data_IF_893186310254
#
_entry.id   IF_893186310254
#
_cell.length_a   1.000
_cell.length_b   1.000
_cell.length_c   1.000
_cell.angle_alpha   90.00
_cell.angle_beta   90.00
_cell.angle_gamma   90.00
#
_symmetry.space_group_name_H-M   'P 1'
#
loop_
_entity.id
_entity.type
_entity.pdbx_description
1 polymer ?
#
# COMPACT_ATOMS: atom_id res chain seq x y z
N UNK A 1 -103.78 10.32 -3.61
CA UNK A 1 -103.62 11.01 -2.24
C UNK A 1 -101.88 11.03 -2.13
N UNK A 2 -100.88 12.43 -2.82
CA UNK A 2 -99.76 12.43 -2.46
C UNK A 2 -99.35 12.86 -1.27
N UNK A 3 -97.66 11.72 -1.17
CA UNK A 3 -97.02 12.26 0.07
C UNK A 3 -95.79 12.19 -0.95
N UNK A 4 -94.74 13.11 -1.29
CA UNK A 4 -93.51 13.12 -1.61
C UNK A 4 -92.85 12.74 -0.42
N UNK A 5 -91.68 11.91 -0.78
CA UNK A 5 -90.63 11.53 0.61
C UNK A 5 -89.45 12.34 -0.29
N UNK A 6 -88.98 13.22 -0.08
CA UNK A 6 -87.19 13.69 -0.30
C UNK A 6 -86.15 13.22 0.45
N UNK A 7 -85.39 12.43 -0.81
CA UNK A 7 -83.99 11.73 0.16
C UNK A 7 -83.10 12.73 0.24
N UNK A 8 -82.43 12.71 0.88
CA UNK A 8 -81.64 13.71 1.34
C UNK A 8 -80.29 12.45 1.27
N UNK A 9 -79.13 13.25 0.04
CA UNK A 9 -78.15 12.40 -0.42
C UNK A 9 -76.90 12.96 -0.03
N UNK A 10 -76.63 11.99 1.03
CA UNK A 10 -75.03 12.61 1.71
C UNK A 10 -73.70 11.88 1.31
N UNK A 11 -73.52 13.37 0.61
CA UNK A 11 -72.32 12.39 -0.69
C UNK A 11 -71.03 12.49 0.81
N UNK A 12 -70.57 11.75 0.38
CA UNK A 12 -69.34 10.95 1.61
C UNK A 12 -67.97 10.77 0.33
N UNK A 13 -66.94 12.17 0.80
CA UNK A 13 -65.92 12.38 0.24
C UNK A 13 -64.67 11.29 1.09
N UNK A 14 -64.53 10.33 0.20
CA UNK A 14 -63.44 9.54 0.72
C UNK A 14 -62.14 10.17 0.18
N UNK A 15 -61.29 10.71 0.80
CA UNK A 15 -59.89 11.57 0.56
C UNK A 15 -59.00 10.59 0.42
N UNK A 16 -58.61 9.79 -0.26
CA UNK A 16 -57.08 8.44 -0.55
C UNK A 16 -56.17 9.82 0.02
N UNK A 17 -55.17 9.49 1.05
CA UNK A 17 -54.09 9.67 1.26
C UNK A 17 -53.37 9.12 0.25
N UNK A 18 -52.54 9.29 -1.09
CA UNK A 18 -51.75 8.65 -1.64
C UNK A 18 -50.25 9.07 -0.72
N UNK A 19 -49.98 8.32 0.06
CA UNK A 19 -48.72 8.09 0.32
C UNK A 19 -47.45 7.51 -0.62
N UNK A 20 -47.37 8.75 -1.11
CA UNK A 20 -46.20 8.89 -2.16
C UNK A 20 -44.74 8.55 -1.55
N UNK A 21 -44.17 7.00 -1.77
CA UNK A 21 -43.36 6.45 -1.73
C UNK A 21 -42.09 7.57 -2.33
N UNK A 22 -41.51 8.54 -1.89
CA UNK A 22 -40.24 9.23 -3.00
C UNK A 22 -39.54 7.94 -2.92
N UNK A 23 -39.09 7.26 -3.92
CA UNK A 23 -37.80 6.44 -4.09
C UNK A 23 -36.80 7.33 -4.14
N UNK A 24 -35.92 7.66 -3.28
CA UNK A 24 -34.81 8.59 -3.34
C UNK A 24 -34.02 8.41 -4.20
N UNK A 25 -34.39 8.46 -5.61
CA UNK A 25 -33.54 8.19 -6.63
C UNK A 25 -31.95 9.73 -6.68
N UNK A 26 -31.68 9.59 -5.82
CA UNK A 26 -30.04 10.60 -5.70
C UNK A 26 -29.42 9.55 -6.44
N UNK A 27 -29.35 10.38 -7.43
CA UNK A 27 -28.20 9.93 -9.05
C UNK A 27 -26.66 9.49 -7.52
N UNK A 28 -25.47 8.98 -7.55
CA UNK A 28 -24.69 9.09 -7.11
C UNK A 28 -24.57 10.83 -7.89
N UNK A 29 -24.23 11.67 -7.22
CA UNK A 29 -23.54 12.83 -7.46
C UNK A 29 -21.78 12.49 -7.60
N UNK A 30 -21.41 12.61 -9.11
CA UNK A 30 -20.34 12.13 -9.59
C UNK A 30 -19.59 10.55 -9.92
N UNK A 31 -19.43 10.49 -10.86
CA UNK A 31 -18.64 9.30 -10.65
C UNK A 31 -17.32 9.21 -9.95
N UNK A 32 -17.07 8.10 -9.01
CA UNK A 32 -15.99 7.71 -7.94
C UNK A 32 -14.89 7.45 -8.34
N UNK A 33 -13.68 8.04 -8.63
CA UNK A 33 -12.78 7.70 -9.48
C UNK A 33 -11.46 7.15 -8.71
N UNK A 34 -11.82 7.48 -6.89
CA UNK A 34 -10.84 6.50 -5.65
C UNK A 34 -11.77 5.18 -5.21
N UNK A 35 -10.63 4.04 -5.45
CA UNK A 35 -11.09 2.77 -4.69
C UNK A 35 -10.58 2.60 -3.72
N UNK A 36 -11.43 2.24 -3.11
CA UNK A 36 -11.10 1.76 -1.63
C UNK A 36 -10.83 0.04 -1.27
N UNK A 37 -9.78 -0.43 -0.98
CA UNK A 37 -10.23 -1.57 -0.24
C UNK A 37 -10.43 -1.66 1.01
N UNK A 38 -11.22 -2.60 1.62
CA UNK A 38 -11.34 -2.88 2.45
C UNK A 38 -11.45 -4.75 2.87
N UNK A 39 -11.11 -5.15 3.76
CA UNK A 39 -11.67 -6.20 4.90
C UNK A 39 -11.87 -6.09 5.33
N UNK A 40 -13.25 -7.18 5.30
CA UNK A 40 -14.42 -6.84 6.39
C UNK A 40 -14.48 -7.41 7.51
N UNK A 41 -15.00 -6.90 8.57
CA UNK A 41 -14.76 -7.24 9.88
C UNK A 41 -15.86 -8.53 10.05
N UNK A 42 -15.20 -9.75 9.65
CA UNK A 42 -16.02 -11.03 9.65
C UNK A 42 -15.34 -12.11 10.64
N UNK A 43 -15.68 -13.26 10.92
CA UNK A 43 -15.07 -14.09 11.64
C UNK A 43 -14.82 -15.53 10.63
N UNK A 44 -14.69 -15.43 9.85
CA UNK A 44 -14.58 -16.46 8.94
C UNK A 44 -15.21 -16.27 7.02
N UNK A 45 -13.93 -17.04 6.51
CA UNK A 45 -14.52 -17.20 4.83
C UNK A 45 -14.60 -15.46 4.77
N UNK A 46 -13.45 -14.68 5.19
CA UNK A 46 -13.55 -13.25 4.49
C UNK A 46 -12.48 -13.09 3.23
N UNK A 47 -13.39 -11.86 2.03
CA UNK A 47 -12.87 -11.85 1.04
C UNK A 47 -12.60 -10.34 0.82
N UNK A 48 -11.85 -9.43 0.70
CA UNK A 48 -11.66 -7.95 0.64
C UNK A 48 -13.03 -7.57 -0.43
N UNK A 49 -13.05 -6.45 -0.13
CA UNK A 49 -13.97 -5.69 -1.10
C UNK A 49 -13.52 -4.47 -1.55
N UNK A 50 -13.78 -3.97 -2.83
CA UNK A 50 -13.82 -2.70 -3.58
C UNK A 50 -14.59 -1.73 -3.60
N UNK A 51 -14.56 -0.64 -2.33
CA UNK A 51 -15.67 0.12 -3.03
C UNK A 51 -15.03 1.50 -3.73
N UNK A 52 -16.11 2.04 -4.55
CA UNK A 52 -15.59 3.38 -4.43
C UNK A 52 -15.79 4.96 -4.40
N UNK A 53 -15.14 5.64 -4.33
CA UNK A 53 -15.88 6.77 -3.76
C UNK A 53 -15.66 8.10 -4.52
N UNK A 54 -16.13 9.52 -4.79
CA UNK A 54 -16.40 10.77 -5.37
C UNK A 54 -15.05 10.99 -4.69
N UNK A 55 -14.88 11.45 -3.65
CA UNK A 55 -14.45 12.05 -2.80
C UNK A 55 -13.36 11.69 -1.32
N UNK A 56 -12.43 12.22 -1.34
CA UNK A 56 -11.56 11.20 0.28
C UNK A 56 -12.31 12.47 1.59
N UNK A 57 -12.69 13.72 1.10
CA UNK A 57 -12.44 14.52 2.16
C UNK A 57 -13.69 14.62 3.28
N UNK A 58 -14.71 13.92 2.54
CA UNK A 58 -15.86 14.14 2.98
C UNK A 58 -16.98 12.57 2.79
N UNK A 59 -18.27 12.62 3.39
CA UNK A 59 -19.22 11.42 3.36
C UNK A 59 -18.57 9.89 3.86
N UNK A 60 -18.98 9.12 3.79
CA UNK A 60 -19.19 7.49 3.82
C UNK A 60 -19.70 6.50 2.93
N UNK A 61 -18.99 5.69 3.42
CA UNK A 61 -19.04 4.42 2.42
C UNK A 61 -18.98 2.66 3.01
N UNK A 62 -19.57 2.05 2.82
CA UNK A 62 -19.86 0.85 3.39
C UNK A 62 -19.87 -0.15 2.21
N UNK A 63 -19.67 -1.37 3.73
CA UNK A 63 -19.48 -3.15 2.56
C UNK A 63 -20.75 -3.67 2.51
N UNK A 64 -21.65 -2.92 3.14
CA UNK A 64 -23.01 -3.41 3.58
C UNK A 64 -23.76 -3.44 2.09
N UNK A 65 -23.80 -4.42 1.29
CA UNK A 65 -24.27 -4.38 -0.03
C UNK A 65 -23.72 -3.46 -1.29
N UNK A 66 -23.07 -3.38 -1.15
CA UNK A 66 -21.76 -2.15 -1.73
C UNK A 66 -20.58 -2.62 -2.48
N UNK A 67 -20.14 -1.96 -2.95
CA UNK A 67 -18.43 -2.74 -3.72
C UNK A 67 -18.67 -4.33 -4.29
N UNK A 68 -17.60 -4.46 -4.97
CA UNK A 68 -16.95 -5.64 -5.55
C UNK A 68 -16.02 -6.50 -4.88
N UNK A 69 -16.91 -7.87 -4.80
CA UNK A 69 -16.07 -8.89 -3.82
C UNK A 69 -14.85 -8.91 -4.45
N UNK A 70 -13.64 -9.17 -4.07
CA UNK A 70 -12.60 -10.21 -4.00
C UNK A 70 -12.56 -11.86 -3.58
N UNK A 71 -11.99 -12.31 -4.91
CA UNK A 71 -11.47 -13.48 -3.89
C UNK A 71 -10.51 -13.61 -3.15
N UNK A 72 -11.11 -14.10 -1.77
CA UNK A 72 -9.58 -13.99 -0.97
C UNK A 72 -9.44 -12.70 -0.33
N UNK A 73 -8.21 -12.63 0.61
CA UNK A 73 -7.76 -11.47 1.07
C UNK A 73 -6.38 -11.59 1.45
N UNK A 74 -5.41 -11.03 1.45
CA UNK A 74 -4.03 -10.33 1.69
C UNK A 74 -3.49 -10.39 -0.32
N UNK A 75 -4.16 -9.18 -0.12
CA UNK A 75 -4.08 -8.84 -1.82
C UNK A 75 -3.03 -6.86 -1.47
N UNK A 76 -2.60 -7.21 -2.80
CA UNK A 76 -1.41 -6.26 -2.97
C UNK A 76 -2.51 -4.91 -4.00
N UNK A 77 -2.56 -4.00 -3.78
CA UNK A 77 -2.88 -3.02 -4.91
C UNK A 77 -2.10 -1.97 -5.43
N UNK A 78 -2.46 -1.66 -6.73
CA UNK A 78 -1.27 -0.38 -7.50
C UNK A 78 -2.57 0.06 -9.18
N UNK A 79 -2.14 1.02 -9.17
CA UNK A 79 -2.60 1.43 -10.16
C UNK A 79 -1.78 1.80 -11.39
N UNK A 80 -2.13 1.77 -12.22
CA UNK A 80 -1.24 2.37 -13.77
C UNK A 80 -1.88 2.21 -14.60
N UNK A 81 -1.17 3.31 -15.72
CA UNK A 81 -1.58 2.77 -16.98
C UNK A 81 -3.22 2.98 -16.69
N UNK A 82 -3.90 4.16 -16.01
CA UNK A 82 -5.16 4.34 -15.89
C UNK A 82 -6.22 2.88 -15.48
N UNK A 83 -5.03 1.58 -15.06
CA UNK A 83 -6.11 0.49 -14.46
C UNK A 83 -5.55 0.24 -13.50
N UNK A 84 -6.31 -0.32 -12.16
CA UNK A 84 -6.34 -0.82 -10.80
C UNK A 84 -6.19 -2.49 -10.86
N UNK A 85 -4.99 -3.01 -10.51
CA UNK A 85 -4.59 -4.23 -10.24
C UNK A 85 -4.65 -4.59 -9.05
N UNK A 86 -5.40 -5.08 -8.74
CA UNK A 86 -5.60 -6.44 -7.42
C UNK A 86 -5.26 -8.09 -7.59
N UNK A 87 -3.78 -8.35 -6.69
CA UNK A 87 -3.24 -9.20 -6.86
C UNK A 87 -3.38 -9.96 -5.66
N UNK A 88 -3.24 -10.68 -5.96
CA UNK A 88 -3.53 -12.39 -4.62
C UNK A 88 -2.10 -12.47 -3.84
N UNK A 89 -1.77 -12.60 -2.89
CA UNK A 89 -0.72 -13.16 -2.28
C UNK A 89 -1.23 -14.32 -1.45
N UNK A 90 -2.38 -14.49 -1.10
CA UNK A 90 -3.10 -16.04 -1.28
C UNK A 90 -2.26 -17.16 -0.46
N UNK A 91 -1.02 -16.85 0.64
CA UNK A 91 -0.20 -17.05 1.55
C UNK A 91 0.00 -19.06 0.97
N UNK A 92 0.29 -18.89 -0.72
CA UNK A 92 0.72 -19.97 -1.24
C UNK A 92 0.34 -19.70 -2.87
N UNK A 93 0.58 -21.23 -3.31
CA UNK A 93 -0.17 -21.00 -4.99
C UNK A 93 -1.07 -21.46 -4.99
N UNK A 94 -2.29 -21.16 -6.28
CA UNK A 94 -1.87 -20.40 -7.14
C UNK A 94 -2.41 -19.13 -6.60
N UNK A 95 -1.45 -17.92 -7.12
CA UNK A 95 -1.92 -16.62 -6.75
C UNK A 95 -2.71 -16.11 -7.73
N UNK A 96 -3.69 -14.65 -8.27
CA UNK A 96 -4.16 -14.05 -9.08
C UNK A 96 -3.67 -12.96 -9.23
N UNK A 97 -4.50 -12.37 -10.57
CA UNK A 97 -4.12 -10.60 -10.87
C UNK A 97 -5.66 -10.45 -11.68
N UNK A 98 -6.21 -8.95 -10.61
CA UNK A 98 -7.47 -8.76 -11.39
C UNK A 98 -7.39 -7.64 -11.67
N UNK A 99 -7.77 -7.39 -13.02
CA UNK A 99 -7.76 -6.12 -13.29
C UNK A 99 -8.79 -5.35 -13.57
N UNK A 100 -9.24 -3.90 -13.14
CA UNK A 100 -10.29 -3.45 -13.06
C UNK A 100 -10.10 -1.43 -13.66
N UNK A 101 -10.86 -1.21 -14.58
CA UNK A 101 -11.23 0.01 -14.84
C UNK A 101 -12.50 0.75 -14.02
N UNK A 102 -12.87 2.03 -14.27
CA UNK A 102 -13.95 2.84 -13.63
C UNK A 102 -14.97 3.11 -15.46
N UNK A 103 -15.94 2.66 -15.10
CA UNK A 103 -16.70 2.80 -15.88
C UNK A 103 -18.09 3.82 -15.37
N UNK A 104 -18.49 4.99 -15.60
CA UNK A 104 -19.49 5.69 -14.89
C UNK A 104 -19.81 5.53 -13.10
N UNK A 105 -18.45 5.63 -12.73
CA UNK A 105 -18.14 5.40 -11.37
C UNK A 105 -18.06 3.80 -10.59
N UNK A 106 -18.20 3.38 -11.95
CA UNK A 106 -18.05 1.60 -10.74
C UNK A 106 -17.46 0.54 -11.77
N UNK A 107 -16.76 -0.08 -10.51
CA UNK A 107 -16.14 -1.28 -11.19
C UNK A 107 -16.34 -1.40 -11.87
N UNK A 108 -15.64 -1.49 -13.36
CA UNK A 108 -16.03 -2.58 -14.44
C UNK A 108 -14.15 -3.78 -14.32
N UNK A 109 -14.90 -4.96 -14.51
CA UNK A 109 -13.16 -6.04 -14.53
C UNK A 109 -13.31 -6.37 -15.84
N UNK A 110 -12.00 -6.18 -16.71
CA UNK A 110 -11.08 -6.25 -17.70
C UNK A 110 -10.27 -7.46 -17.45
N UNK A 111 -9.85 -7.69 -16.42
CA UNK A 111 -9.36 -9.30 -16.93
C UNK A 111 -8.92 -10.05 -15.67
N UNK A 112 -8.78 -11.60 -15.69
CA UNK A 112 -8.53 -12.18 -14.26
C UNK A 112 -7.73 -13.54 -14.68
N UNK A 113 -6.62 -13.60 -13.73
CA UNK A 113 -5.74 -14.47 -14.62
C UNK A 113 -4.64 -15.04 -13.91
N UNK A 114 -4.55 -15.95 -13.20
CA UNK A 114 -3.55 -16.95 -12.43
C UNK A 114 -2.41 -16.87 -12.50
N UNK A 115 -1.22 -16.41 -11.14
CA UNK A 115 -0.31 -16.35 -11.33
C UNK A 115 0.78 -17.27 -10.10
N UNK A 116 1.62 -17.33 -10.02
CA UNK A 116 2.03 -18.00 -8.79
C UNK A 116 2.33 -16.88 -7.59
N UNK A 117 2.11 -16.57 -6.46
CA UNK A 117 1.56 -16.25 -5.22
C UNK A 117 2.51 -14.58 -5.83
N UNK A 118 1.59 -13.76 -5.47
CA UNK A 118 2.65 -12.10 -5.78
C UNK A 118 3.16 -12.13 -4.22
N UNK A 119 4.66 -11.58 -4.01
CA UNK A 119 5.66 -10.81 -3.09
C UNK A 119 5.76 -9.89 -3.13
N UNK A 120 6.72 -9.50 -4.33
CA UNK A 120 6.84 -7.90 -4.66
C UNK A 120 6.08 -8.03 -6.06
N UNK A 121 6.19 -6.45 -6.46
CA UNK A 121 5.86 -5.76 -7.77
C UNK A 121 6.07 -4.52 -7.78
N UNK A 122 5.78 -4.15 -8.81
CA UNK A 122 6.35 -2.93 -9.24
C UNK A 122 5.90 -2.18 -10.88
N UNK A 123 4.98 -1.43 -10.98
CA UNK A 123 4.92 -0.65 -12.40
C UNK A 123 6.07 -0.46 -13.47
N UNK A 124 6.67 -0.92 -13.85
CA UNK A 124 8.10 -0.77 -15.03
C UNK A 124 7.79 -0.44 -16.89
N UNK A 125 7.90 1.14 -16.77
CA UNK A 125 7.46 0.95 -17.95
C UNK A 125 5.69 1.32 -18.38
N UNK A 126 5.55 0.07 -19.65
CA UNK A 126 4.16 0.15 -19.46
C UNK A 126 3.99 -1.47 -19.25
N UNK A 127 4.79 -1.56 -18.36
CA UNK A 127 4.55 -3.29 -17.58
C UNK A 127 4.13 -2.87 -16.41
N UNK A 128 3.23 -4.16 -15.70
CA UNK A 128 3.60 -4.99 -14.36
C UNK A 128 4.55 -5.69 -14.84
N UNK A 129 5.42 -5.67 -13.32
CA UNK A 129 6.66 -6.38 -13.06
C UNK A 129 6.59 -7.64 -11.29
N UNK A 130 5.82 -8.41 -11.93
CA UNK A 130 5.28 -9.36 -10.35
C UNK A 130 6.26 -10.52 -10.36
N UNK A 131 6.86 -10.86 -8.34
CA UNK A 131 7.55 -11.51 -8.40
C UNK A 131 7.13 -12.51 -7.12
N UNK A 132 7.72 -13.92 -7.29
CA UNK A 132 7.78 -14.44 -6.23
C UNK A 132 9.25 -15.21 -5.76
N UNK A 133 9.50 -14.49 -4.08
CA UNK A 133 10.82 -14.67 -4.04
C UNK A 133 11.19 -16.24 -3.84
N UNK A 134 11.96 -16.87 -3.23
CA UNK A 134 12.38 -17.78 -2.89
C UNK A 134 12.40 -17.68 -0.72
N UNK A 135 12.75 -19.37 -0.70
CA UNK A 135 12.71 -19.13 0.96
C UNK A 135 13.52 -19.95 1.03
N UNK A 136 13.49 -20.97 0.56
CA UNK A 136 14.71 -22.26 0.71
C UNK A 136 15.85 -22.39 -0.33
N UNK A 137 16.82 -22.42 0.62
CA UNK A 137 18.20 -22.53 0.36
C UNK A 137 18.34 -23.60 -1.02
N UNK A 138 17.73 -24.34 -0.64
CA UNK A 138 18.30 -25.61 -1.65
C UNK A 138 17.18 -25.47 -3.19
N UNK A 139 16.43 -24.29 -3.20
CA UNK A 139 15.83 -24.11 -4.73
C UNK A 139 16.31 -22.16 -4.15
N UNK A 140 17.46 -21.89 -4.60
CA UNK A 140 17.23 -20.40 -4.10
C UNK A 140 17.03 -19.13 -5.61
N UNK A 141 15.77 -19.65 -6.16
CA UNK A 141 15.33 -18.92 -7.21
C UNK A 141 13.99 -18.38 -6.83
N UNK A 142 14.22 -17.18 -7.53
CA UNK A 142 12.69 -16.06 -7.63
C UNK A 142 12.07 -16.16 -9.02
N UNK A 143 10.35 -16.46 -9.02
CA UNK A 143 10.12 -16.42 -10.31
C UNK A 143 9.93 -14.78 -10.50
N UNK A 144 9.65 -14.54 -11.75
CA UNK A 144 9.30 -13.44 -12.29
C UNK A 144 8.00 -12.96 -13.05
N UNK A 145 7.01 -12.44 -13.49
CA UNK A 145 6.20 -12.40 -14.59
C UNK A 145 6.05 -10.91 -14.94
N UNK A 146 6.32 -10.55 -16.26
CA UNK A 146 6.45 -9.13 -17.02
C UNK A 146 4.89 -8.91 -17.43
N UNK A 147 4.16 -8.43 -17.56
CA UNK A 147 2.35 -8.35 -17.26
C UNK A 147 2.56 -6.66 -18.34
N UNK A 148 2.22 -6.75 -19.75
CA UNK A 148 1.16 -5.65 -20.46
C UNK A 148 0.32 -5.37 -19.82
N UNK A 149 0.19 -4.17 -19.70
CA UNK A 149 -0.50 -3.55 -19.27
C UNK A 149 -1.95 -2.99 -19.69
N UNK A 150 -1.66 -2.95 -21.53
CA UNK A 150 -2.24 -2.61 -22.74
C UNK A 150 -2.85 -4.01 -22.72
N UNK A 151 -2.07 -4.74 -22.72
CA UNK A 151 -2.77 -6.50 -23.68
C UNK A 151 -3.80 -7.01 -22.37
N UNK A 152 -3.40 -7.01 -21.18
CA UNK A 152 -3.68 -7.74 -19.80
C UNK A 152 -2.93 -8.97 -20.15
N UNK A 153 -1.58 -9.44 -20.11
CA UNK A 153 -1.37 -11.01 -20.83
C UNK A 153 0.20 -10.71 -20.36
N UNK A 154 0.59 -11.75 -20.03
CA UNK A 154 1.77 -12.25 -19.09
C UNK A 154 2.72 -12.55 -20.83
N UNK A 155 3.33 -11.06 -21.14
CA UNK A 155 4.34 -11.22 -22.39
C UNK A 155 5.81 -12.22 -22.03
N UNK A 156 6.34 -11.98 -20.82
CA UNK A 156 7.49 -13.06 -20.22
C UNK A 156 7.32 -13.43 -19.35
N UNK A 157 8.11 -14.32 -19.00
CA UNK A 157 8.01 -14.88 -17.55
C UNK A 157 9.55 -15.15 -17.24
N UNK A 158 10.43 -15.62 -16.15
CA UNK A 158 11.56 -16.21 -15.94
C UNK A 158 11.95 -16.62 -14.42
N UNK A 159 13.02 -16.45 -14.10
CA UNK A 159 13.58 -16.69 -12.88
C UNK A 159 15.03 -16.13 -12.44
N UNK A 160 15.33 -16.02 -11.32
CA UNK A 160 16.74 -14.89 -11.07
C UNK A 160 16.86 -15.43 -9.72
N UNK A 161 18.41 -16.12 -9.45
CA UNK A 161 19.03 -16.37 -8.58
C UNK A 161 19.30 -15.67 -7.54
N UNK A 162 18.64 -16.01 -6.58
CA UNK A 162 18.65 -15.15 -4.80
C UNK A 162 19.86 -15.23 -4.20
N UNK A 163 20.73 -16.33 -4.54
CA UNK A 163 21.93 -16.73 -3.63
C UNK A 163 22.85 -15.62 -4.27
N UNK A 164 22.99 -15.39 -5.97
CA UNK A 164 23.80 -14.76 -6.30
C UNK A 164 23.89 -13.06 -5.98
N UNK A 165 22.86 -12.21 -5.77
CA UNK A 165 22.79 -10.98 -5.02
C UNK A 165 23.62 -11.20 -3.78
N UNK A 166 23.76 -12.31 -2.79
CA UNK A 166 23.98 -12.12 -1.18
C UNK A 166 25.59 -12.44 -1.21
N UNK A 167 25.68 -13.76 -2.04
CA UNK A 167 27.07 -14.18 -1.94
C UNK A 167 27.78 -14.35 -0.63
N UNK A 168 26.69 -14.83 0.09
CA UNK A 168 27.27 -14.95 1.90
C UNK A 168 26.82 -15.85 2.63
N UNK A 169 26.31 -17.20 1.71
CA UNK A 169 25.77 -18.16 2.27
C UNK A 169 24.31 -18.00 2.52
N UNK A 170 23.60 -16.78 2.89
CA UNK A 170 22.02 -16.52 2.71
C UNK A 170 21.63 -16.32 0.91
N UNK A 171 20.50 -16.09 1.36
CA UNK A 171 19.43 -15.70 0.27
C UNK A 171 18.92 -13.84 0.30
N UNK A 172 18.98 -13.51 -0.68
CA UNK A 172 18.81 -12.54 -1.30
C UNK A 172 16.97 -12.45 -1.34
N UNK A 173 16.27 -11.75 -0.07
CA UNK A 173 15.12 -11.89 0.14
C UNK A 173 14.40 -10.63 -0.16
N UNK A 174 14.18 -10.00 -1.42
CA UNK A 174 13.53 -8.67 -2.02
C UNK A 174 13.02 -8.37 -0.90
N UNK A 175 13.16 -7.09 -0.31
CA UNK A 175 11.73 -6.50 0.53
C UNK A 175 10.55 -6.10 -0.27
N UNK A 176 11.22 -5.46 -1.44
CA UNK A 176 10.27 -4.84 -2.38
C UNK A 176 10.67 -4.89 -4.29
N UNK A 177 10.46 -4.45 -4.65
CA UNK A 177 10.89 -3.98 -6.20
C UNK A 177 10.62 -2.70 -6.53
N UNK A 178 11.75 -1.37 -7.05
CA UNK A 178 10.68 -0.66 -8.03
C UNK A 178 11.92 -0.55 -9.67
N UNK A 179 11.44 0.15 -10.01
CA UNK A 179 12.15 1.00 -11.27
C UNK A 179 12.66 2.08 -11.08
N UNK A 180 13.85 2.32 -11.11
CA UNK A 180 14.75 3.34 -11.04
C UNK A 180 16.21 3.69 -12.55
N UNK A 181 14.97 4.79 -13.25
CA UNK A 181 15.76 4.88 -14.45
C UNK A 181 14.99 3.49 -15.70
N UNK A 182 16.22 3.31 -16.02
CA UNK A 182 16.13 1.68 -16.81
C UNK A 182 15.88 0.44 -16.41
N UNK A 183 16.37 0.83 -14.94
CA UNK A 183 16.55 -0.86 -14.50
C UNK A 183 15.46 -0.99 -13.34
N UNK A 184 15.52 -2.21 -12.74
CA UNK A 184 14.74 -2.33 -11.68
C UNK A 184 15.81 -2.90 -10.56
N UNK A 185 15.73 -2.18 -9.35
CA UNK A 185 16.22 -2.19 -7.89
C UNK A 185 15.53 -2.90 -7.29
N UNK A 186 16.04 -3.94 -6.62
CA UNK A 186 15.51 -4.91 -6.06
C UNK A 186 16.30 -4.77 -4.66
N UNK A 187 15.62 -3.38 -3.32
CA UNK A 187 16.64 -4.13 -2.05
C UNK A 187 16.15 -5.39 -1.39
N UNK A 188 16.83 -5.82 -0.65
CA UNK A 188 17.00 -6.89 -0.08
C UNK A 188 17.34 -7.06 1.53
N UNK A 189 16.68 -7.94 2.33
CA UNK A 189 17.11 -8.57 3.34
C UNK A 189 17.84 -9.76 3.11
N UNK A 190 18.85 -10.34 3.67
CA UNK A 190 19.76 -11.53 4.23
C UNK A 190 18.80 -12.56 4.75
N UNK A 191 18.75 -13.47 4.47
CA UNK A 191 17.86 -14.60 4.80
C UNK A 191 18.69 -16.07 4.82
N UNK A 192 18.29 -16.72 5.98
CA UNK A 192 19.50 -17.97 6.35
C UNK A 192 18.43 -19.12 5.55
N UNK A 193 16.97 -18.75 5.12
CA UNK A 193 15.92 -19.62 4.57
C UNK A 193 16.34 -21.13 4.76
N UNK A 194 15.85 -21.59 5.77
CA UNK A 194 16.30 -22.95 6.39
C UNK A 194 16.41 -22.59 8.13
N UNK A 195 15.68 -24.29 8.50
CA UNK A 195 16.05 -24.74 9.93
C UNK A 195 15.25 -23.82 10.77
N UNK A 196 14.39 -23.96 10.28
CA UNK A 196 12.73 -23.13 11.63
C UNK A 196 13.55 -21.41 11.73
N UNK A 197 14.09 -21.01 11.00
CA UNK A 197 14.22 -19.36 11.25
C UNK A 197 14.57 -18.72 9.96
N UNK A 198 14.05 -19.04 8.94
CA UNK A 198 14.33 -18.74 7.26
C UNK A 198 14.03 -17.07 7.36
N UNK A 199 13.92 -16.31 8.00
CA UNK A 199 13.64 -15.08 7.74
C UNK A 199 15.19 -14.00 8.80
N UNK A 200 15.91 -15.21 9.68
CA UNK A 200 17.25 -14.52 10.32
C UNK A 200 17.69 -14.36 9.50
N UNK A 201 18.82 -13.71 9.73
CA UNK A 201 20.73 -13.13 9.68
C UNK A 201 21.19 -13.31 10.03
N UNK A 202 22.76 -13.76 9.61
CA UNK A 202 23.93 -13.35 10.49
C UNK A 202 24.28 -11.73 9.96
N UNK A 203 23.75 -11.35 9.13
CA UNK A 203 24.34 -9.53 8.29
C UNK A 203 23.04 -8.67 8.94
N UNK A 204 22.63 -8.45 10.12
CA UNK A 204 21.73 -7.45 10.61
C UNK A 204 21.71 -6.12 10.31
N UNK A 205 23.06 -5.47 9.82
CA UNK A 205 23.65 -3.96 9.59
C UNK A 205 23.86 -4.08 8.40
N UNK A 206 23.19 -4.43 7.09
CA UNK A 206 23.90 -4.64 5.78
C UNK A 206 22.41 -3.81 5.05
N UNK A 207 22.77 -2.61 4.26
CA UNK A 207 21.86 -2.40 3.18
C UNK A 207 22.33 -2.68 1.89
N UNK A 208 21.26 -3.16 1.15
CA UNK A 208 21.82 -3.76 -0.01
C UNK A 208 20.63 -3.93 -0.74
N UNK A 209 21.08 -3.77 -2.36
CA UNK A 209 20.21 -3.39 -3.49
C UNK A 209 20.62 -4.48 -4.35
N UNK A 210 19.72 -4.96 -4.97
CA UNK A 210 20.62 -5.77 -6.24
C UNK A 210 19.73 -5.10 -7.49
N UNK A 211 20.65 -4.77 -8.48
CA UNK A 211 20.33 -3.94 -9.97
C UNK A 211 20.50 -4.89 -10.41
N UNK A 212 18.94 -4.99 -11.54
CA UNK A 212 19.03 -5.96 -12.51
C UNK A 212 18.39 -5.16 -13.85
N UNK A 213 18.67 -5.34 -15.15
CA UNK A 213 18.17 -5.11 -16.35
C UNK A 213 17.07 -5.34 -16.47
N UNK A 214 16.36 -4.45 -17.03
CA UNK A 214 15.25 -4.49 -17.65
C UNK A 214 15.20 -4.61 -19.35
N UNK A 215 14.09 -5.51 -19.78
CA UNK A 215 13.22 -6.49 -19.65
C UNK A 215 13.98 -8.14 -19.45
N UNK A 216 15.00 -8.35 -19.41
CA UNK A 216 16.38 -9.17 -19.43
C UNK A 216 15.68 -10.18 -17.85
N UNK A 217 15.75 -9.42 -16.82
CA UNK A 217 16.10 -9.40 -14.99
C UNK A 217 17.34 -9.97 -15.01
N UNK A 218 18.61 -9.55 -15.52
CA UNK A 218 19.57 -9.74 -15.54
C UNK A 218 20.17 -9.43 -14.77
N UNK A 219 21.21 -9.73 -13.25
CA UNK A 219 22.11 -9.47 -12.24
C UNK A 219 23.11 -8.72 -12.79
N UNK A 220 22.73 -6.94 -12.78
CA UNK A 220 24.24 -6.11 -13.40
C UNK A 220 25.43 -5.83 -12.04
N UNK A 221 24.68 -5.87 -10.85
CA UNK A 221 25.03 -5.65 -9.77
C UNK A 221 24.58 -5.55 -8.21
N UNK A 222 25.31 -5.53 -7.16
CA UNK A 222 24.74 -5.11 -6.02
C UNK A 222 25.28 -4.11 -5.14
N UNK A 223 24.62 -2.55 -5.14
CA UNK A 223 25.21 -1.88 -4.25
C UNK A 223 25.16 -2.27 -2.59
N UNK A 224 25.85 -1.50 -1.95
CA UNK A 224 25.89 -2.23 -0.19
C UNK A 224 26.42 -0.54 0.07
N UNK A 225 25.83 -0.58 1.21
CA UNK A 225 25.82 0.28 2.38
C UNK A 225 25.78 -0.23 3.84
N UNK A 226 26.39 0.60 4.88
CA UNK A 226 26.50 -0.26 6.55
C UNK A 226 26.24 0.85 7.53
N UNK A 227 25.93 2.22 6.69
CA UNK A 227 25.44 3.28 7.76
C UNK A 227 23.88 2.93 8.25
N UNK A 228 23.19 1.74 7.89
CA UNK A 228 21.83 1.75 8.34
C UNK A 228 21.74 -0.11 8.17
N UNK A 229 20.37 -0.54 8.31
CA UNK A 229 19.99 -1.93 7.88
C UNK A 229 19.44 -2.14 6.66
N UNK A 230 18.67 -3.10 6.55
CA UNK A 230 18.31 -3.45 5.13
C UNK A 230 17.21 -2.50 4.81
N UNK A 231 17.38 -1.92 3.62
CA UNK A 231 16.35 -0.81 3.00
C UNK A 231 14.75 -1.33 3.37
N UNK A 232 13.75 -0.65 2.88
CA UNK A 232 12.43 -0.96 3.64
C UNK A 232 12.52 -1.75 4.99
N UNK A 233 11.22 -2.51 5.04
CA UNK A 233 11.03 -3.54 6.29
C UNK A 233 10.61 -4.94 5.80
N UNK A 234 10.48 -5.97 6.65
CA UNK A 234 9.91 -6.92 5.65
C UNK A 234 9.17 -6.81 5.17
N UNK A 235 8.97 -7.24 3.82
CA UNK A 235 7.58 -6.90 2.47
C UNK A 235 7.38 -5.49 2.73
N UNK A 236 8.01 -4.73 2.78
CA UNK A 236 7.37 -3.16 2.36
C UNK A 236 8.63 -2.65 1.49
N UNK A 237 8.17 -1.68 1.03
CA UNK A 237 8.98 -0.77 0.10
C UNK A 237 9.76 0.02 0.46
N UNK A 238 11.05 0.41 0.42
CA UNK A 238 11.98 1.01 0.83
C UNK A 238 12.60 2.25 -0.04
N UNK A 239 12.14 2.44 -1.53
CA UNK A 239 12.69 3.78 -2.27
C UNK A 239 11.65 4.49 -2.98
N UNK A 240 11.81 5.41 -2.49
CA UNK A 240 11.13 6.46 -2.75
C UNK A 240 11.88 7.60 -3.79
N UNK A 241 11.29 7.73 -5.02
CA UNK A 241 12.18 8.74 -6.13
C UNK A 241 11.39 9.91 -6.19
N UNK A 242 12.08 11.13 -5.76
CA UNK A 242 11.91 12.83 -5.91
C UNK A 242 12.02 13.09 -7.62
N UNK A 243 11.31 14.57 -7.61
CA UNK A 243 11.34 15.04 -9.30
C UNK A 243 12.37 15.26 -9.87
N UNK A 244 13.48 15.12 -9.31
CA UNK A 244 15.06 15.35 -9.45
C UNK A 244 15.52 13.90 -10.17
N UNK A 245 14.91 12.95 -9.76
CA UNK A 245 15.62 11.24 -10.10
C UNK A 245 16.47 10.59 -8.80
N UNK A 246 16.35 11.95 -7.73
CA UNK A 246 16.91 11.28 -6.53
C UNK A 246 16.50 9.91 -6.45
N UNK A 247 17.21 9.00 -5.65
CA UNK A 247 16.19 8.53 -4.75
C UNK A 247 16.60 7.70 -3.58
N UNK A 248 15.80 7.99 -2.42
CA UNK A 248 15.75 7.84 -1.24
C UNK A 248 15.75 6.86 -0.47
N UNK A 249 16.55 5.99 -0.33
CA UNK A 249 16.22 4.80 0.26
C UNK A 249 16.51 4.24 2.22
N UNK A 250 15.01 3.98 2.50
CA UNK A 250 14.54 3.78 4.13
C UNK A 250 14.92 2.70 4.60
N UNK A 251 15.30 2.41 5.72
CA UNK A 251 14.98 1.50 6.65
C UNK A 251 14.82 1.56 8.12
N UNK A 252 13.94 0.40 7.79
CA UNK A 252 13.13 0.27 9.26
C UNK A 252 14.18 -0.19 10.40
N UNK A 253 15.02 -0.51 10.23
CA UNK A 253 16.23 -0.96 11.07
C UNK A 253 15.58 -2.59 12.25
N UNK A 254 15.04 -3.20 11.33
CA UNK A 254 14.57 -4.49 12.27
C UNK A 254 15.05 -5.87 11.66
N UNK A 255 16.13 -5.63 11.19
CA UNK A 255 17.04 -7.22 11.03
C UNK A 255 16.49 -8.04 12.21
N UNK A 256 16.78 -9.16 12.09
CA UNK A 256 16.63 -10.40 13.37
C UNK A 256 17.65 -11.34 13.54
N UNK A 257 18.25 -11.57 14.36
CA UNK A 257 18.96 -13.21 14.28
C UNK A 257 18.52 -13.74 15.85
N UNK A 258 18.61 -14.95 15.98
CA UNK A 258 18.48 -15.56 17.08
C UNK A 258 16.72 -15.35 17.69
N UNK A 259 15.57 -15.02 17.22
CA UNK A 259 14.38 -14.35 17.60
C UNK A 259 14.22 -12.98 17.77
N UNK A 260 15.72 -12.28 17.73
CA UNK A 260 15.72 -10.74 18.32
C UNK A 260 16.11 -9.79 17.29
N UNK A 261 15.40 -8.32 17.49
CA UNK A 261 16.19 -7.85 16.47
C UNK A 261 17.62 -6.98 16.86
N UNK A 262 18.91 -7.60 16.02
CA UNK A 262 20.06 -7.34 16.38
C UNK A 262 20.63 -6.48 15.03
N UNK A 263 19.87 -5.60 14.59
CA UNK A 263 20.33 -4.32 14.17
C UNK A 263 21.05 -3.55 15.12
N UNK A 264 21.99 -3.21 14.75
CA UNK A 264 22.84 -2.15 15.99
C UNK A 264 22.84 -0.60 15.35
N UNK A 265 22.68 -0.45 13.79
CA UNK A 265 22.04 0.69 12.77
C UNK A 265 20.90 1.45 13.27
N UNK A 266 20.64 2.74 13.17
CA UNK A 266 19.58 3.26 13.20
C UNK A 266 19.01 3.05 12.22
N UNK A 267 17.38 3.34 12.47
CA UNK A 267 16.49 3.86 11.25
C UNK A 267 16.81 4.81 10.48
N UNK A 268 17.37 5.07 9.54
CA UNK A 268 17.61 6.16 8.48
C UNK A 268 17.08 6.46 7.31
N UNK A 269 17.58 7.00 6.38
CA UNK A 269 17.51 7.55 4.84
C UNK A 269 18.70 7.81 4.49
N UNK A 270 19.17 7.00 3.27
CA UNK A 270 20.18 6.78 2.75
C UNK A 270 19.67 7.40 1.14
N UNK A 271 20.56 8.07 0.10
CA UNK A 271 20.58 8.65 -0.78
C UNK A 271 21.06 8.10 -2.32
N UNK A 272 20.71 7.26 -3.53
CA UNK A 272 21.05 7.08 -4.24
C UNK A 272 20.93 8.13 -5.48
N UNK A 273 21.78 8.97 -5.62
CA UNK A 273 21.84 9.99 -7.05
C UNK A 273 21.52 9.74 -8.00
N UNK A 274 20.13 10.77 -8.75
CA UNK A 274 19.58 10.60 -10.03
C UNK A 274 20.73 10.11 -11.28
N UNK A 275 20.19 8.87 -11.76
CA UNK A 275 21.65 8.59 -13.17
C UNK A 275 22.54 7.55 -12.78
N UNK A 276 22.34 7.32 -11.08
CA UNK A 276 23.40 6.54 -11.00
C UNK A 276 23.26 5.27 -10.01
N UNK A 277 24.44 4.12 -10.09
CA UNK A 277 23.55 2.98 -9.09
C UNK A 277 24.60 2.39 -8.14
N UNK A 278 24.50 3.38 -7.31
CA UNK A 278 25.85 3.77 -5.90
C UNK A 278 25.02 4.36 -4.71
N UNK A 279 25.28 4.42 -3.70
CA UNK A 279 25.00 5.20 -2.46
C UNK A 279 25.87 6.59 -2.09
N UNK A 280 25.20 7.52 -2.25
CA UNK A 280 26.04 8.81 -1.98
C UNK A 280 26.23 8.43 -0.67
N UNK A 281 27.65 8.62 -0.50
CA UNK A 281 28.09 8.71 0.56
C UNK A 281 28.46 9.47 1.68
N UNK A 282 28.19 10.89 1.65
CA UNK A 282 28.46 12.50 1.77
C UNK A 282 26.37 12.21 2.55
N UNK A 283 25.84 11.94 2.42
CA UNK A 283 24.23 11.99 2.22
C UNK A 283 23.84 10.54 3.37
N UNK A 284 23.39 11.07 4.59
CA UNK A 284 23.06 10.77 5.47
C UNK A 284 22.17 10.94 6.45
N UNK A 285 20.68 10.65 6.83
CA UNK A 285 19.93 11.35 7.86
C UNK A 285 19.20 10.07 8.51
N UNK A 286 20.07 10.61 9.44
CA UNK A 286 19.51 9.37 10.75
C UNK A 286 18.36 10.14 11.98
N UNK A 287 17.09 9.07 11.07
CA UNK A 287 15.64 9.79 11.35
C UNK A 287 15.82 9.36 12.49
N UNK A 288 16.03 8.08 13.44
CA UNK A 288 15.95 7.84 14.87
C UNK A 288 16.47 8.88 15.58
N UNK A 289 17.64 9.09 15.31
CA UNK A 289 18.36 9.99 16.27
C UNK A 289 17.60 11.57 16.27
N UNK A 290 17.20 12.10 15.31
CA UNK A 290 16.61 13.61 14.70
C UNK A 290 15.26 13.52 15.42
N UNK A 291 14.17 12.48 15.12
CA UNK A 291 13.17 12.17 15.41
C UNK A 291 13.20 11.72 17.28
N UNK A 292 14.07 11.91 18.11
CA UNK A 292 13.74 11.46 19.51
C UNK A 292 13.41 10.07 19.49
N UNK A 293 14.02 8.84 18.93
CA UNK A 293 13.76 7.63 18.56
C UNK A 293 12.51 6.98 18.22
N UNK A 294 12.09 7.65 17.07
CA UNK A 294 11.17 6.80 16.08
C UNK A 294 11.42 6.40 14.62
N UNK A 295 11.15 5.15 14.56
CA UNK A 295 11.78 4.06 13.53
C UNK A 295 10.71 4.25 12.05
N UNK A 296 11.36 4.39 10.68
CA UNK A 296 10.36 4.34 9.70
C UNK A 296 9.79 3.11 9.43
N UNK A 297 8.59 2.91 9.40
CA UNK A 297 8.34 1.66 9.03
C UNK A 297 7.20 1.44 7.40
N UNK A 298 6.92 2.90 6.73
CA UNK A 298 6.54 2.83 5.55
C UNK A 298 6.42 4.50 5.59
N UNK A 299 6.24 4.51 4.42
CA UNK A 299 6.32 5.92 3.59
C UNK A 299 5.20 6.10 2.60
N UNK A 300 4.61 7.25 2.29
CA UNK A 300 3.96 8.27 1.05
C UNK A 300 4.72 9.60 0.44
N UNK A 301 5.37 9.25 -0.71
CA UNK A 301 5.47 10.68 -1.32
C UNK A 301 4.57 11.57 -1.33
N UNK A 302 4.87 12.76 -1.22
CA UNK A 302 3.61 13.91 -1.63
C UNK A 302 3.98 14.66 -1.73
N UNK A 303 5.82 14.83 -2.78
CA UNK A 303 5.87 16.09 -3.61
C UNK A 303 7.00 17.07 -2.60
N UNK A 304 7.50 17.67 -3.47
CA UNK A 304 8.94 18.85 -3.05
C UNK A 304 9.89 18.40 -1.88
N UNK A 305 10.03 16.85 -1.99
CA UNK A 305 11.02 16.51 -0.93
C UNK A 305 10.56 15.84 0.39
N UNK A 306 9.32 15.88 0.27
CA UNK A 306 8.64 15.42 1.20
C UNK A 306 7.67 13.76 1.25
N UNK A 307 8.08 13.48 2.73
CA UNK A 307 7.22 12.04 2.73
C UNK A 307 6.29 12.20 4.00
N UNK A 308 5.29 11.68 3.77
CA UNK A 308 4.47 11.00 5.19
C UNK A 308 4.95 10.04 5.40
N UNK A 309 5.67 9.51 6.50
CA UNK A 309 5.92 8.25 6.52
C UNK A 309 5.13 7.43 8.50
N UNK A 310 5.38 6.10 8.13
CA UNK A 310 4.30 5.86 9.59
C UNK A 310 5.54 5.55 9.98
N UNK A 311 5.19 5.74 11.39
CA UNK A 311 6.64 5.50 12.50
C UNK A 311 6.34 4.59 13.60
N UNK A 312 6.96 3.74 14.39
CA UNK A 312 6.90 3.16 15.66
C UNK A 312 8.40 4.04 16.65
N UNK A 313 7.88 4.13 17.74
CA UNK A 313 7.97 4.76 19.45
C UNK A 313 9.50 3.22 19.40
N UNK A 314 10.93 3.64 19.57
CA UNK A 314 11.71 2.44 20.10
C UNK A 314 11.08 1.83 21.24
N UNK A 315 10.24 1.94 21.92
CA UNK A 315 9.36 0.87 22.55
C UNK A 315 8.38 -0.10 21.97
N UNK A 316 7.80 0.31 20.49
CA UNK A 316 7.57 -0.46 19.91
C UNK A 316 7.75 -1.33 18.26
N UNK A 317 9.19 -0.70 18.36
CA UNK A 317 9.97 -1.63 17.07
C UNK A 317 10.10 -2.65 17.34
N UNK A 318 9.47 -3.41 16.27
CA UNK A 318 9.46 -5.13 15.94
C UNK A 318 9.48 -5.16 14.73
N UNK A 319 9.75 -6.46 14.13
CA UNK A 319 10.61 -7.06 13.30
C UNK A 319 9.60 -6.91 12.25
N UNK A 320 7.41 -7.11 12.56
CA UNK A 320 6.22 -7.05 11.67
C UNK A 320 5.60 -5.58 11.83
N UNK A 321 6.36 -4.20 13.40
CA UNK A 321 5.55 -3.39 13.69
C UNK A 321 5.31 -2.65 13.17
N UNK A 322 3.98 -2.35 12.38
CA UNK A 322 3.70 -1.03 11.77
C UNK A 322 3.71 0.02 12.28
N UNK A 323 3.83 1.25 12.13
CA UNK A 323 3.33 2.21 12.47
C UNK A 323 2.10 2.61 12.70
N UNK A 324 1.96 3.26 13.94
CA UNK A 324 0.37 3.67 14.23
C UNK A 324 0.23 5.71 14.00
N UNK A 325 2.18 5.93 14.28
CA UNK A 325 1.66 7.51 14.34
C UNK A 325 2.37 8.15 12.84
N UNK A 326 2.10 9.64 12.84
CA UNK A 326 2.72 9.74 11.14
C UNK A 326 3.42 10.90 11.77
N UNK A 327 4.34 10.88 10.94
CA UNK A 327 5.39 12.03 10.65
C UNK A 327 5.83 12.45 9.22
N UNK A 328 5.93 13.51 9.69
CA UNK A 328 6.70 14.34 7.90
C UNK A 328 8.28 14.40 8.27
N UNK A 329 8.60 14.46 6.89
CA UNK A 329 9.94 14.29 6.76
C UNK A 329 10.41 15.04 5.58
N UNK A 330 11.24 16.20 5.26
CA UNK A 330 11.85 16.31 4.19
C UNK A 330 13.26 15.84 4.00
N UNK A 331 13.20 15.29 3.19
CA UNK A 331 14.68 14.31 2.93
C UNK A 331 15.99 15.44 2.72
N UNK A 332 15.59 16.39 1.80
CA UNK A 332 17.07 17.35 1.40
C UNK A 332 16.92 18.24 2.91
N UNK A 333 16.33 19.17 3.48
CA UNK A 333 16.87 19.74 4.74
C UNK A 333 16.60 18.96 6.00
N UNK A 334 16.37 17.18 5.79
CA UNK A 334 16.68 16.33 6.86
C UNK A 334 15.84 17.07 8.27
N UNK A 335 14.93 16.84 8.10
CA UNK A 335 14.51 17.12 9.61
C UNK A 335 12.52 16.21 9.61
N UNK A 336 12.08 16.17 10.49
CA UNK A 336 11.03 15.41 11.10
C UNK A 336 10.39 16.18 11.73
N UNK A 337 8.92 16.08 11.59
CA UNK A 337 7.63 16.77 12.57
C UNK A 337 6.52 15.80 12.56
N UNK A 338 6.36 15.13 13.81
CA UNK A 338 5.16 14.33 14.11
C UNK A 338 3.89 15.10 13.20
N UNK A 339 3.08 14.67 13.23
CA UNK A 339 1.98 15.13 12.43
C UNK A 339 0.81 14.74 13.88
N UNK A 340 0.00 16.33 14.00
CA UNK A 340 -0.88 16.35 14.89
C UNK A 340 -2.50 16.11 13.91
N UNK A 341 -3.23 16.37 15.03
CA UNK A 341 -5.00 16.21 14.61
C UNK A 341 -5.32 14.51 14.01
N UNK A 342 -4.47 13.61 14.62
CA UNK A 342 -4.51 12.05 14.56
C UNK A 342 -5.47 11.26 15.57
N UNK A 343 -6.31 10.60 15.60
CA UNK A 343 -6.94 9.96 16.64
C UNK A 343 -5.53 9.91 17.74
N UNK A 344 -6.17 9.57 19.21
CA UNK A 344 -5.01 9.04 20.16
C UNK A 344 -4.67 7.58 19.64
N UNK A 345 -3.13 7.47 19.64
CA UNK A 345 -3.19 6.02 19.05
C UNK A 345 -3.49 4.67 20.13
N UNK A 346 -4.11 4.93 21.09
CA UNK A 346 -4.75 3.36 22.06
C UNK A 346 -5.68 3.61 20.93
N UNK A 347 -6.60 4.44 20.30
CA UNK A 347 -7.77 4.06 19.69
C UNK A 347 -7.46 3.81 18.07
N UNK A 348 -6.46 3.89 18.30
CA UNK A 348 -6.25 3.20 16.36
C UNK A 348 -6.00 1.86 16.99
N UNK A 349 -6.48 0.94 15.84
CA UNK A 349 -6.24 -0.26 15.61
C UNK A 349 -4.70 -0.89 14.35
N UNK A 350 -5.14 0.04 13.38
CA UNK A 350 -4.26 0.06 12.37
C UNK A 350 -4.34 1.21 11.04
N UNK A 351 -3.39 1.49 10.62
CA UNK A 351 -2.88 2.70 9.65
C UNK A 351 -2.63 2.02 8.74
N UNK A 352 -3.49 2.11 7.05
CA UNK A 352 -2.83 1.45 6.08
C UNK A 352 -0.87 1.68 5.50
N UNK A 353 -0.64 0.40 5.21
CA UNK A 353 0.83 0.61 4.96
C UNK A 353 0.27 0.19 3.34
N UNK A 354 1.25 0.90 2.84
CA UNK A 354 2.11 0.81 1.28
C UNK A 354 0.57 1.51 0.55
N UNK A 355 -0.36 1.06 0.11
CA UNK A 355 -1.42 1.46 -0.97
C UNK A 355 -2.44 3.23 -0.11
N UNK A 356 -1.27 3.89 0.06
CA UNK A 356 -2.13 5.37 0.45
C UNK A 356 -1.75 6.57 -0.44
N UNK A 357 -2.60 7.12 -0.91
CA UNK A 357 -2.93 7.80 -1.85
C UNK A 357 -2.50 9.28 -2.18
N UNK A 358 -1.42 9.83 -2.76
CA UNK A 358 -0.64 10.69 -2.51
C UNK A 358 -1.42 12.20 -3.57
N UNK A 359 -2.02 13.06 -3.67
CA UNK A 359 -3.13 14.19 -4.07
C UNK A 359 -2.32 14.62 -5.14
N UNK A 360 -0.93 14.61 -5.74
CA UNK A 360 -0.58 14.98 -6.27
C UNK A 360 -0.28 16.47 -6.71
N UNK A 361 -0.56 17.32 -5.35
CA UNK A 361 -0.72 18.91 -5.73
C UNK A 361 0.54 19.12 -4.86
N UNK A 362 1.67 17.94 -4.74
CA UNK A 362 3.13 18.13 -4.23
C UNK A 362 3.21 18.92 -2.65
N UNK A 363 1.72 18.14 -1.77
CA UNK A 363 1.36 18.53 -0.18
C UNK A 363 0.64 17.60 0.51
N UNK A 364 -0.29 17.34 -0.34
CA UNK A 364 -1.22 16.12 0.66
C UNK A 364 -1.38 15.13 -0.25
N UNK A 365 -1.16 14.28 1.03
CA UNK A 365 -1.87 12.97 1.45
C UNK A 365 -2.53 11.92 1.95
N UNK A 366 -3.06 11.00 1.36
CA UNK A 366 -4.77 10.56 2.07
C UNK A 366 -3.80 9.03 2.84
N UNK A 367 -4.37 9.00 3.99
CA UNK A 367 -4.48 7.70 4.75
C UNK A 367 -5.30 7.48 5.33
N UNK A 368 -5.48 5.90 4.74
CA UNK A 368 -6.21 5.01 5.84
C UNK A 368 -6.13 5.13 7.23
N UNK A 369 -7.20 5.47 8.28
CA UNK A 369 -7.11 5.02 9.99
C UNK A 369 -8.06 4.22 10.35
N UNK A 370 -7.89 3.02 10.65
CA UNK A 370 -8.51 1.70 11.25
C UNK A 370 -8.71 2.10 12.89
N UNK A 371 -9.91 2.16 13.43
CA UNK A 371 -10.15 2.61 15.08
C UNK A 371 -10.77 1.19 15.63
N UNK A 372 -10.22 1.01 16.57
CA UNK A 372 -10.70 -0.15 17.41
C UNK A 372 -12.35 -0.12 18.06
N UNK A 373 -13.04 0.84 17.12
CA UNK A 373 -14.27 0.74 17.68
C UNK A 373 -14.92 0.24 16.25
N UNK A 374 -14.00 -0.52 15.59
CA UNK A 374 -14.42 -0.97 14.22
C UNK A 374 -14.97 -0.09 12.67
N UNK A 375 -14.62 1.24 12.76
CA UNK A 375 -15.00 1.99 11.71
C UNK A 375 -13.42 2.46 11.37
N UNK A 376 -13.13 3.11 10.13
CA UNK A 376 -12.31 3.54 9.16
C UNK A 376 -12.55 4.90 9.23
N UNK A 377 -11.64 5.85 8.50
CA UNK A 377 -11.73 7.13 8.11
C UNK A 377 -10.52 7.13 7.23
N UNK A 378 -10.37 7.98 6.41
CA UNK A 378 -9.46 8.11 5.43
C UNK A 378 -8.83 10.00 5.87
N UNK A 379 -8.36 10.10 6.31
CA UNK A 379 -7.39 11.46 7.07
C UNK A 379 -6.76 11.81 5.41
N UNK A 380 -6.53 12.97 5.96
CA UNK A 380 -5.71 14.21 4.46
C UNK A 380 -4.98 14.76 5.57
N UNK A 381 -3.79 14.61 5.54
CA UNK A 381 -2.56 14.78 5.90
C UNK A 381 -1.85 16.16 4.77
N UNK A 382 -1.63 17.23 5.59
CA UNK A 382 -0.86 18.63 5.08
C UNK A 382 0.51 18.18 5.49
N UNK A 383 1.63 18.18 4.67
CA UNK A 383 2.62 18.13 5.00
C UNK A 383 3.29 19.18 5.25
N UNK A 384 2.70 20.24 4.45
CA UNK A 384 3.27 22.04 4.75
C UNK A 384 3.26 22.01 6.57
N UNK A 385 1.95 22.01 6.90
CA UNK A 385 1.96 22.11 8.50
C UNK A 385 1.83 20.76 9.67
N UNK A 386 2.36 19.29 8.30
CA UNK A 386 2.22 18.45 9.55
C UNK A 386 0.76 18.25 10.16
N UNK A 387 -0.09 18.48 9.56
CA UNK A 387 -1.54 18.26 10.25
C UNK A 387 -2.48 17.00 9.81
N UNK A 388 -3.12 16.12 10.15
CA UNK A 388 -4.53 15.85 9.66
C UNK A 388 -6.02 16.30 10.07
N UNK A 389 -6.69 16.02 8.98
CA UNK A 389 -8.10 16.19 9.01
C UNK A 389 -8.71 14.96 8.53
N UNK A 390 -9.75 14.56 9.42
CA UNK A 390 -10.48 13.52 8.97
C UNK A 390 -11.39 13.82 8.16
N UNK A 391 -11.51 12.92 6.96
CA UNK A 391 -12.22 12.87 6.00
C UNK A 391 -13.26 11.65 5.69
N UNK A 392 -13.48 11.28 4.75
CA UNK A 392 -14.23 10.08 4.11
C UNK A 392 -14.61 8.81 5.27
N UNK A 393 -15.27 8.30 5.84
CA UNK A 393 -15.57 7.48 6.94
C UNK A 393 -15.75 6.22 5.79
N UNK A 394 -15.19 4.91 6.63
CA UNK A 394 -15.90 3.83 6.01
C UNK A 394 -16.06 2.57 7.34
N UNK A 395 -17.51 1.99 6.80
CA UNK A 395 -17.85 1.25 7.53
C UNK A 395 -17.95 -0.14 7.18
N UNK A 396 -17.84 -1.08 8.24
CA UNK A 396 -17.83 -2.49 7.92
C UNK A 396 -16.44 -3.02 8.17
N UNK A 397 -15.67 -2.63 7.86
CA UNK A 397 -14.17 -3.53 7.73
C UNK A 397 -12.88 -2.47 8.23
N UNK A 398 -12.00 -2.93 8.00
CA UNK A 398 -10.32 -2.00 7.76
C UNK A 398 -10.39 -2.04 6.46
N UNK A 399 -9.74 -0.49 6.12
CA UNK A 399 -9.28 -0.28 5.31
C UNK A 399 -7.99 -0.77 5.10
N UNK A 400 -7.52 -0.98 3.64
CA UNK A 400 -6.15 -1.72 3.62
C UNK A 400 -5.51 -1.44 2.34
N UNK A 401 -6.82 -0.53 1.30
CA UNK A 401 -5.78 0.42 -0.01
C UNK A 401 -6.57 1.55 -0.60
N UNK A 402 -6.31 2.83 -0.93
CA UNK A 402 -6.56 4.07 -1.36
C UNK A 402 -5.61 4.23 -2.51
N UNK A 403 -6.57 4.05 -3.73
CA UNK A 403 -5.90 3.89 -5.07
C UNK A 403 -6.71 5.23 -5.92
N UNK A 404 -6.69 5.34 -7.01
CA UNK A 404 -7.57 6.92 -7.75
C UNK A 404 -6.95 6.21 -9.38
N UNK A 405 -8.08 6.27 -10.01
CA UNK A 405 -8.14 6.47 -11.76
C UNK A 405 -8.92 7.36 -12.54
N UNK A 406 -8.17 7.88 -13.49
CA UNK A 406 -8.21 9.37 -13.63
C UNK A 406 -8.98 9.23 -14.45
#
# INVERSE_FOLDING_TARGET
>A
MNIQSKTFLLGMVAATLLASCSKDDRKPDNPGNFIIAVTPAASTGVADYLLTASSLDTGSISTAGQGVEQDGTYRYYVTHNNKFFSMLYGQGNPGAVTTYNIVDGKLNKLSNFQTETVQAFAPVNDDLLLMKISRNITNPFASWYRINTNTLQIESEGKVNTAAPSGNGELAHFSWIRQVGNKVFAPYFSIKACCGASFETAYPDSAWIAVYSYPQMQLEKVIKDNRTSFIGRYFVDGLGEVENGDVYAFSASVAVTDGKISSTKPSAVVKIPAGTTEFDQSYFFNVEELSGGYNITDWLYVGRNKFVVLVTSKAEKGQYAAGKRLGIINVVDKSFKLVTGMPDVDDINSVTSMSNYAAGDGRHGYVGVNLKSGVGYIYKIDSDNASATQGLRVNGGTITAIEHLD
#
